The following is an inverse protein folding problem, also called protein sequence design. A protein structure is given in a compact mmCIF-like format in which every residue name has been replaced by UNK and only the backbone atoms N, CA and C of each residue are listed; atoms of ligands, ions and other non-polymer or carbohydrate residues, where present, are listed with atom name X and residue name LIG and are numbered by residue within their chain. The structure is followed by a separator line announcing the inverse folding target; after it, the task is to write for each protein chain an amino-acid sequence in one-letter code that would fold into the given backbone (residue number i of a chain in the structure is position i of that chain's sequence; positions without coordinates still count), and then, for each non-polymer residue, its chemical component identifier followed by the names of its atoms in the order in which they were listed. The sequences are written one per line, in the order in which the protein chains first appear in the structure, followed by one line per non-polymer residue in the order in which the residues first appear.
data_IF_402434380024
#
_entry.id   IF_402434380024
#
_cell.length_a   1.000
_cell.length_b   1.000
_cell.length_c   1.000
_cell.angle_alpha   90.00
_cell.angle_beta   90.00
_cell.angle_gamma   90.00
#
_symmetry.space_group_name_H-M   'P 1'
#
loop_
_entity.id
_entity.type
_entity.pdbx_description
1 polymer ?
#
# COMPACT_ATOMS: atom_id res chain seq x y z
N UNK A 1 8.24 -26.34 -24.55
CA UNK A 1 8.87 -24.97 -23.66
C UNK A 1 8.07 -24.44 -23.28
N UNK A 2 8.42 -23.98 -21.93
CA UNK A 2 7.62 -23.72 -20.35
C UNK A 2 6.95 -22.65 -20.58
N UNK A 3 5.26 -23.29 -20.04
CA UNK A 3 4.49 -22.65 -19.46
C UNK A 3 5.21 -21.88 -18.00
N UNK A 4 4.89 -20.54 -17.66
CA UNK A 4 4.05 -19.76 -17.15
C UNK A 4 4.53 -18.33 -17.04
N UNK A 5 3.16 -17.82 -17.49
CA UNK A 5 3.34 -15.88 -17.42
C UNK A 5 3.56 -15.25 -16.34
N UNK A 6 3.95 -14.26 -16.24
CA UNK A 6 3.90 -13.31 -14.80
C UNK A 6 4.87 -13.51 -13.80
N UNK A 7 6.13 -13.11 -13.78
CA UNK A 7 6.77 -13.39 -12.44
C UNK A 7 7.46 -11.91 -12.09
N UNK A 8 7.63 -10.97 -12.47
CA UNK A 8 8.14 -9.41 -12.23
C UNK A 8 7.60 -8.27 -12.22
N UNK A 9 6.96 -7.61 -11.32
CA UNK A 9 6.56 -6.18 -11.28
C UNK A 9 4.75 -5.86 -11.30
N UNK A 10 4.18 -6.62 -11.63
CA UNK A 10 2.64 -6.66 -11.57
C UNK A 10 1.85 -6.45 -10.12
N UNK A 11 2.43 -7.17 -9.56
CA UNK A 11 1.86 -7.18 -8.17
C UNK A 11 1.59 -6.51 -7.02
N UNK A 12 1.92 -4.64 -7.33
CA UNK A 12 2.26 -3.82 -6.77
C UNK A 12 1.36 -2.52 -7.25
N UNK A 13 1.20 -2.51 -7.80
CA UNK A 13 0.62 -1.01 -8.34
C UNK A 13 -1.02 -1.19 -7.74
N UNK A 14 -1.67 -2.27 -8.18
CA UNK A 14 -3.11 -2.15 -7.04
C UNK A 14 -3.33 -2.14 -5.97
N UNK A 15 -2.47 -2.01 -5.14
CA UNK A 15 -1.91 -1.57 -3.54
C UNK A 15 -1.80 -0.58 -3.29
N UNK A 16 -0.90 0.67 -4.13
CA UNK A 16 -0.75 1.63 -4.40
C UNK A 16 -1.78 3.01 -4.89
N UNK A 17 -2.78 1.78 -5.37
CA UNK A 17 -4.03 2.80 -5.45
C UNK A 17 -5.28 2.82 -4.64
N UNK A 18 -4.79 1.90 -3.45
CA UNK A 18 -5.71 2.50 -2.81
C UNK A 18 -5.91 3.94 -2.05
N UNK A 19 -6.88 3.73 -1.29
CA UNK A 19 -7.69 5.35 -1.00
C UNK A 19 -7.22 4.99 0.55
N UNK A 20 -6.41 6.36 0.99
CA UNK A 20 -6.22 6.00 2.34
C UNK A 20 -7.22 5.85 3.49
N UNK A 21 -8.33 6.59 3.00
CA UNK A 21 -9.58 6.58 3.70
C UNK A 21 -10.52 5.14 3.98
N UNK A 22 -10.24 4.18 2.98
CA UNK A 22 -10.55 2.34 2.93
C UNK A 22 -9.70 1.85 4.01
N UNK A 23 -8.15 2.54 3.76
CA UNK A 23 -7.03 1.84 4.96
C UNK A 23 -7.23 2.28 6.38
N UNK A 24 -8.14 3.54 6.53
CA UNK A 24 -7.89 3.88 7.99
C UNK A 24 -9.33 3.41 8.08
N UNK A 25 -10.32 3.10 7.43
CA UNK A 25 -11.70 2.15 8.07
C UNK A 25 -10.97 0.83 8.38
N UNK A 26 -10.52 0.05 7.38
CA UNK A 26 -10.21 -1.12 7.49
C UNK A 26 -9.61 -1.72 8.60
N UNK A 27 -8.42 -0.69 9.34
CA UNK A 27 -7.42 -0.74 9.79
C UNK A 27 -8.26 -0.32 11.40
N UNK A 28 -8.80 0.91 11.33
CA UNK A 28 -9.25 1.56 12.57
C UNK A 28 -8.32 2.55 13.07
N UNK A 29 -7.65 2.89 12.19
CA UNK A 29 -6.43 3.44 12.79
C UNK A 29 -6.90 4.96 12.34
N UNK A 30 -6.74 5.65 12.55
CA UNK A 30 -6.50 7.55 11.47
C UNK A 30 -5.23 7.72 11.20
N UNK A 31 -4.83 7.65 10.09
CA UNK A 31 -3.35 8.19 9.98
C UNK A 31 -3.10 9.72 9.49
N UNK A 32 -3.87 10.50 10.38
CA UNK A 32 -4.22 12.09 9.78
C UNK A 32 -3.72 12.60 8.52
N UNK A 33 -4.39 11.48 7.18
CA UNK A 33 -3.99 11.47 6.20
C UNK A 33 -5.47 12.23 5.70
N UNK A 34 -5.61 12.56 4.52
CA UNK A 34 -6.35 13.20 3.48
C UNK A 34 -7.42 11.63 3.00
N UNK A 35 -8.39 11.26 3.30
CA UNK A 35 -8.82 9.62 3.26
C UNK A 35 -8.87 9.74 0.99
N UNK A 36 -8.88 10.78 0.41
CA UNK A 36 -8.62 10.67 -0.84
C UNK A 36 -7.35 10.76 -1.30
N UNK A 37 -6.13 10.44 -0.26
CA UNK A 37 -4.80 10.22 -0.63
C UNK A 37 -4.48 8.73 -1.18
N UNK A 38 -3.99 8.26 -1.75
CA UNK A 38 -3.25 6.84 -2.15
C UNK A 38 -2.51 6.34 -1.49
N UNK A 39 -2.33 4.88 -0.77
CA UNK A 39 -1.98 4.75 -0.13
C UNK A 39 -0.30 4.20 -0.35
N UNK A 40 0.03 4.66 -1.79
CA UNK A 40 1.02 4.63 -2.46
C UNK A 40 1.90 5.74 -2.21
N UNK A 41 1.24 7.06 -2.34
CA UNK A 41 1.86 8.23 -2.38
C UNK A 41 2.49 8.52 -1.21
N UNK A 42 1.50 7.77 0.28
CA UNK A 42 1.93 8.16 1.43
C UNK A 42 2.76 7.25 1.79
N UNK A 43 3.06 6.45 1.64
CA UNK A 43 3.81 4.90 1.70
C UNK A 43 5.31 5.70 1.42
N UNK A 44 5.39 6.04 -0.11
CA UNK A 44 6.71 6.86 -0.95
C UNK A 44 6.97 7.89 -0.11
N UNK A 45 6.16 9.05 0.49
CA UNK A 45 6.65 10.12 1.50
C UNK A 45 7.40 9.57 2.53
N UNK A 46 6.31 8.86 3.00
CA UNK A 46 7.19 7.88 4.47
C UNK A 46 8.59 7.05 4.21
N UNK A 47 8.65 6.53 2.86
CA UNK A 47 9.74 5.77 2.47
C UNK A 47 9.83 4.41 2.85
N UNK A 48 8.34 3.73 2.83
CA UNK A 48 8.30 2.44 2.60
C UNK A 48 7.66 1.61 1.50
N UNK A 49 8.24 0.99 1.26
CA UNK A 49 7.71 0.48 -0.27
C UNK A 49 6.18 -0.68 -0.41
N UNK A 50 5.67 -0.45 1.39
CA UNK A 50 4.38 -1.40 1.10
C UNK A 50 3.80 -1.13 2.38
N UNK A 51 2.47 -1.14 2.68
CA UNK A 51 1.80 -1.36 3.97
C UNK A 51 1.83 -1.97 4.88
N UNK A 52 2.35 -3.55 4.32
CA UNK A 52 2.65 -4.46 5.70
C UNK A 52 4.47 -4.00 5.98
N UNK A 53 4.91 -3.79 5.48
CA UNK A 53 6.48 -3.20 6.18
C UNK A 53 6.31 -2.07 6.53
N UNK A 54 5.48 -1.15 6.13
CA UNK A 54 4.67 -0.21 7.08
C UNK A 54 4.08 -0.87 8.70
N UNK A 55 3.45 -1.77 8.53
CA UNK A 55 2.68 -2.31 9.67
C UNK A 55 3.62 -3.12 10.94
N UNK A 56 4.90 -3.70 10.11
CA UNK A 56 5.62 -3.98 10.89
C UNK A 56 6.83 -3.41 12.19
N UNK A 57 6.92 -2.14 11.13
CA UNK A 57 7.67 -1.04 12.02
C UNK A 57 6.65 -0.52 13.11
N UNK A 58 5.37 -0.11 12.98
CA UNK A 58 4.61 0.32 13.46
C UNK A 58 4.03 -0.19 15.01
N UNK A 59 5.04 -1.69 14.86
CA UNK A 59 4.43 -2.79 16.28
C UNK A 59 5.68 -3.02 17.16
#
# INVERSE_FOLDING_TARGET
MTRDKNVDGRIRAKRSDTKMGTIEKKYGKDFGVRSDMELGTFLDKKGYSSLSKFLRDDS
#
